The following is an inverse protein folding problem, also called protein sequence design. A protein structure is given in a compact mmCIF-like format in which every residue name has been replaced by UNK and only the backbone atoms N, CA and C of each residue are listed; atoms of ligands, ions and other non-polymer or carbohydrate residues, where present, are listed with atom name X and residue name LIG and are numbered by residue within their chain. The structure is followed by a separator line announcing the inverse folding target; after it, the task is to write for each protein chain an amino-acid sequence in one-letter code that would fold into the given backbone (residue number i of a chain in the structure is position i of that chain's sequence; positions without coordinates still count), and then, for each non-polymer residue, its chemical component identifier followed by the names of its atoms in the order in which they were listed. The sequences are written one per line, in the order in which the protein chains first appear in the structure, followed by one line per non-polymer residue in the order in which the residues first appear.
data_IF_548123158957
#
_entry.id   IF_548123158957
#
_cell.length_a   1.000
_cell.length_b   1.000
_cell.length_c   1.000
_cell.angle_alpha   90.00
_cell.angle_beta   90.00
_cell.angle_gamma   90.00
#
_symmetry.space_group_name_H-M   'P 1'
#
loop_
_entity.id
_entity.type
_entity.pdbx_description
1 polymer ?
#
# COMPACT_ATOMS: atom_id res chain seq x y z
N UNK A 1 -6.35 13.55 -32.19
CA UNK A 1 -5.65 12.58 -32.00
C UNK A 1 -6.06 11.53 -30.89
N UNK A 2 -5.86 10.44 -30.42
CA UNK A 2 -6.65 10.02 -28.92
C UNK A 2 -6.30 10.16 -27.72
N UNK A 3 -7.08 10.35 -26.93
CA UNK A 3 -6.29 10.85 -25.38
C UNK A 3 -5.96 9.40 -25.11
N UNK A 4 -4.54 9.58 -24.15
CA UNK A 4 -3.90 8.45 -24.01
C UNK A 4 -4.60 7.62 -22.79
N UNK A 5 -5.17 8.68 -22.10
CA UNK A 5 -6.04 7.89 -20.59
C UNK A 5 -7.68 6.78 -20.54
N UNK A 6 -8.35 7.65 -21.81
CA UNK A 6 -10.00 7.10 -21.96
C UNK A 6 -10.04 6.68 -23.30
N UNK A 7 -9.08 7.08 -24.05
CA UNK A 7 -9.29 6.44 -25.56
C UNK A 7 -9.69 7.11 -26.49
N UNK A 8 -10.96 8.35 -25.98
CA UNK A 8 -11.66 8.82 -26.94
C UNK A 8 -10.80 10.01 -28.00
N UNK A 9 -11.30 10.52 -29.06
CA UNK A 9 -10.86 11.35 -29.84
C UNK A 9 -11.06 12.84 -29.24
N UNK A 10 -10.20 13.64 -29.19
CA UNK A 10 -9.65 14.73 -28.77
C UNK A 10 -9.05 15.42 -29.83
N UNK A 11 -9.38 17.15 -29.55
CA UNK A 11 -8.63 17.97 -31.17
C UNK A 11 -7.65 18.34 -30.96
N UNK A 12 -6.53 18.27 -31.83
CA UNK A 12 -5.22 18.14 -31.84
C UNK A 12 -4.98 20.24 -31.10
N UNK A 13 -3.86 20.03 -30.47
CA UNK A 13 -3.39 21.36 -29.43
C UNK A 13 -4.57 21.33 -28.18
N UNK A 14 -5.09 20.46 -27.48
CA UNK A 14 -6.18 19.94 -26.69
C UNK A 14 -4.80 20.33 -25.29
N UNK A 15 -5.30 20.93 -24.62
CA UNK A 15 -4.24 21.28 -23.12
C UNK A 15 -4.66 19.69 -21.96
N UNK A 16 -6.31 19.52 -22.14
CA UNK A 16 -6.98 18.87 -21.21
C UNK A 16 -8.22 17.62 -22.49
N UNK A 17 -8.36 16.80 -22.00
CA UNK A 17 -9.48 15.42 -22.80
C UNK A 17 -10.43 16.10 -21.93
N UNK A 18 -11.62 16.21 -22.57
CA UNK A 18 -12.95 16.82 -22.61
C UNK A 18 -13.88 15.89 -21.88
N UNK A 19 -13.52 14.63 -21.95
CA UNK A 19 -14.09 13.39 -22.11
C UNK A 19 -13.80 12.99 -20.27
N UNK A 20 -12.62 12.72 -20.05
CA UNK A 20 -12.38 12.34 -18.58
C UNK A 20 -11.63 13.48 -18.53
N UNK A 21 -11.10 14.46 -18.81
CA UNK A 21 -10.16 15.19 -17.83
C UNK A 21 -9.09 15.70 -17.57
N UNK A 22 -8.54 14.46 -18.40
CA UNK A 22 -6.69 14.02 -18.21
C UNK A 22 -6.01 15.24 -19.16
N UNK A 23 -4.70 15.54 -18.50
CA UNK A 23 -3.98 16.68 -19.34
C UNK A 23 -3.17 16.14 -20.61
N UNK A 24 -3.07 16.58 -21.35
CA UNK A 24 -2.58 16.02 -22.77
C UNK A 24 -1.72 16.90 -22.73
N UNK A 25 -0.18 16.32 -22.68
CA UNK A 25 0.81 16.79 -22.86
C UNK A 25 1.38 16.33 -24.24
N UNK A 26 1.61 17.91 -25.29
CA UNK A 26 1.91 17.84 -26.43
C UNK A 26 3.48 17.97 -26.49
N UNK A 27 4.05 16.90 -27.32
CA UNK A 27 5.32 16.65 -27.43
C UNK A 27 5.55 17.49 -28.88
N UNK A 28 5.75 18.95 -28.44
CA UNK A 28 6.21 19.71 -29.81
C UNK A 28 7.93 19.31 -29.95
N UNK A 29 7.66 18.54 -31.43
CA UNK A 29 9.23 17.96 -31.94
C UNK A 29 9.67 19.47 -32.43
N UNK A 30 10.68 19.99 -32.03
CA UNK A 30 11.87 20.61 -32.31
C UNK A 30 13.20 20.08 -32.31
N UNK A 31 14.04 19.43 -33.32
CA UNK A 31 15.03 19.16 -33.73
C UNK A 31 16.13 19.75 -32.79
N UNK A 32 17.18 19.30 -32.26
CA UNK A 32 18.46 19.83 -32.32
C UNK A 32 19.59 19.19 -31.51
N UNK A 33 20.47 18.56 -32.37
CA UNK A 33 21.83 17.84 -31.76
C UNK A 33 22.39 18.63 -31.32
N UNK A 34 23.76 17.83 -30.29
CA UNK A 34 24.75 18.06 -30.34
C UNK A 34 25.71 19.34 -29.47
N UNK A 35 26.45 19.39 -28.16
CA UNK A 35 27.34 19.62 -27.86
C UNK A 35 27.58 19.91 -26.44
N UNK A 36 28.49 18.84 -25.51
CA UNK A 36 29.79 19.53 -24.72
C UNK A 36 29.80 20.08 -23.63
N UNK A 37 29.95 19.52 -22.62
CA UNK A 37 30.81 19.84 -21.43
C UNK A 37 30.92 21.02 -19.96
N UNK A 38 31.36 20.71 -19.36
CA UNK A 38 32.02 21.74 -18.39
C UNK A 38 31.08 22.16 -17.29
N UNK A 39 30.77 21.38 -16.02
CA UNK A 39 31.07 22.14 -14.64
C UNK A 39 31.13 23.45 -14.83
N UNK A 40 30.29 23.85 -13.97
CA UNK A 40 29.71 24.84 -12.39
C UNK A 40 29.90 24.54 -11.46
N UNK A 41 31.19 24.25 -10.22
CA UNK A 41 31.26 24.32 -8.83
C UNK A 41 29.71 25.11 -8.29
N UNK A 42 29.27 24.24 -7.25
CA UNK A 42 28.59 24.68 -6.15
C UNK A 42 29.32 24.03 -4.75
N UNK A 43 29.95 25.19 -4.60
CA UNK A 43 30.52 25.58 -2.67
C UNK A 43 30.09 25.19 -2.34
N UNK A 44 30.52 24.00 -1.73
CA UNK A 44 29.60 23.31 -0.07
C UNK A 44 30.04 23.87 1.18
N UNK A 45 30.16 24.99 1.91
CA UNK A 45 30.90 25.29 2.90
C UNK A 45 30.09 24.15 4.16
N UNK A 46 30.93 23.76 4.56
CA UNK A 46 30.95 22.93 6.04
C UNK A 46 31.01 24.11 7.12
N UNK A 47 29.35 24.02 7.53
CA UNK A 47 29.33 25.00 8.88
C UNK A 47 27.95 24.60 9.28
N UNK A 48 27.44 23.75 8.65
CA UNK A 48 25.91 23.74 9.22
C UNK A 48 25.96 22.68 9.82
N UNK A 49 26.29 21.26 9.80
CA UNK A 49 26.16 20.20 10.41
C UNK A 49 26.52 19.79 11.84
N UNK A 50 27.34 21.24 12.34
CA UNK A 50 27.24 21.11 14.05
C UNK A 50 26.73 21.42 15.06
N UNK A 51 25.43 22.33 14.30
CA UNK A 51 24.29 23.20 15.32
C UNK A 51 23.29 21.80 15.43
N UNK A 52 23.01 20.92 14.27
CA UNK A 52 21.71 20.43 14.35
C UNK A 52 21.82 18.96 15.42
N UNK A 53 22.84 18.74 15.28
CA UNK A 53 23.34 17.36 16.10
C UNK A 53 23.58 18.13 18.02
N UNK A 54 24.25 19.32 18.47
CA UNK A 54 23.98 19.66 19.36
C UNK A 54 22.63 19.93 20.12
N UNK A 55 21.84 20.60 19.37
CA UNK A 55 20.47 20.69 19.88
C UNK A 55 19.42 19.41 19.68
N UNK A 56 19.47 18.18 19.26
CA UNK A 56 18.94 16.93 19.13
C UNK A 56 19.47 16.49 20.61
N UNK A 57 20.78 15.89 20.78
CA UNK A 57 21.71 15.53 22.21
C UNK A 57 20.59 16.09 23.16
N UNK A 58 20.81 17.65 23.16
CA UNK A 58 19.98 18.09 24.65
C UNK A 58 19.04 18.34 24.45
N UNK A 59 17.80 17.92 23.90
CA UNK A 59 16.37 17.60 24.17
C UNK A 59 16.04 15.90 24.70
N UNK A 60 16.92 15.11 24.00
CA UNK A 60 17.42 13.84 24.47
C UNK A 60 17.55 13.50 25.86
N UNK A 61 18.50 14.35 26.46
CA UNK A 61 19.08 14.63 27.95
C UNK A 61 17.45 15.17 28.96
N UNK A 62 16.95 16.23 28.45
CA UNK A 62 15.44 16.64 28.60
C UNK A 62 14.38 16.21 28.76
N UNK A 63 14.57 15.08 27.95
CA UNK A 63 13.43 13.98 28.34
C UNK A 63 13.77 12.65 28.65
N UNK A 64 15.21 12.20 29.24
CA UNK A 64 15.22 11.38 30.13
C UNK A 64 15.15 11.93 31.57
N UNK A 65 15.51 13.18 31.59
CA UNK A 65 15.57 13.35 33.09
C UNK A 65 13.81 13.58 33.46
N UNK A 66 12.80 13.88 32.71
CA UNK A 66 11.57 13.96 32.82
C UNK A 66 10.77 12.59 33.14
N UNK A 67 11.83 11.36 32.35
CA UNK A 67 11.31 10.02 32.92
C UNK A 67 11.89 9.46 33.88
N UNK A 68 13.28 9.91 34.22
CA UNK A 68 13.30 9.45 35.68
C UNK A 68 13.01 10.29 36.64
N UNK A 69 12.35 10.95 36.22
CA UNK A 69 11.48 12.02 37.64
C UNK A 69 10.01 11.57 37.96
N UNK A 70 9.42 10.51 37.50
CA UNK A 70 7.81 9.84 37.76
C UNK A 70 7.89 8.11 37.95
N UNK A 71 9.01 8.03 38.34
CA UNK A 71 9.28 6.19 38.27
C UNK A 71 8.89 5.96 39.94
N UNK A 72 7.80 5.97 40.38
CA UNK A 72 7.97 5.51 41.75
C UNK A 72 6.33 5.18 41.71
N UNK A 73 6.41 3.38 41.18
CA UNK A 73 5.03 2.87 41.23
C UNK A 73 5.26 1.75 40.83
N UNK A 74 4.88 0.53 41.92
CA UNK A 74 4.70 -0.49 42.27
C UNK A 74 4.05 -1.51 41.11
N UNK A 75 5.19 -2.22 40.60
CA UNK A 75 5.05 -3.78 40.09
C UNK A 75 5.42 -4.25 40.71
N UNK A 76 4.97 -5.24 41.78
CA UNK A 76 5.09 -6.62 42.34
C UNK A 76 4.34 -8.13 41.65
N UNK A 77 5.44 -8.69 41.12
CA UNK A 77 4.48 -9.53 40.60
C UNK A 77 5.75 -11.41 40.59
N UNK A 78 5.31 -11.65 41.13
CA UNK A 78 6.31 -13.14 41.66
C UNK A 78 6.18 -14.18 40.37
N UNK A 79 7.32 -14.46 40.13
CA UNK A 79 7.68 -15.86 39.03
C UNK A 79 6.98 -16.96 39.80
N UNK A 80 5.99 -17.26 39.10
CA UNK A 80 5.91 -19.14 39.90
C UNK A 80 5.14 -19.75 38.77
N UNK A 81 5.87 -20.60 38.17
CA UNK A 81 5.76 -21.34 37.23
C UNK A 81 4.67 -22.83 37.54
N UNK A 82 3.42 -23.27 36.93
CA UNK A 82 3.18 -24.10 37.02
C UNK A 82 2.00 -24.39 35.88
N UNK A 83 2.39 -25.91 35.06
CA UNK A 83 1.90 -25.83 34.09
C UNK A 83 0.70 -27.03 34.58
N UNK A 84 -1.06 -26.44 33.81
CA UNK A 84 -2.30 -27.30 34.26
C UNK A 84 -3.13 -27.35 32.87
N UNK A 85 -3.29 -28.65 32.37
CA UNK A 85 -3.95 -28.96 31.50
C UNK A 85 -5.16 -29.09 32.26
N UNK A 86 -6.58 -28.05 31.67
CA UNK A 86 -7.74 -28.32 31.83
C UNK A 86 -8.63 -27.33 30.46
N UNK A 87 -9.35 -28.10 30.25
CA UNK A 87 -10.16 -28.06 28.99
C UNK A 87 -11.91 -27.10 30.36
N UNK A 88 -12.08 -25.88 29.40
CA UNK A 88 -13.44 -25.34 29.70
C UNK A 88 -14.18 -24.35 28.63
N UNK A 89 -14.97 -24.86 28.26
CA UNK A 89 -16.16 -24.06 26.98
C UNK A 89 -16.91 -22.87 27.12
N UNK A 90 -16.83 -22.08 26.62
CA UNK A 90 -17.84 -21.07 25.75
C UNK A 90 -18.11 -19.83 26.37
N UNK A 91 -17.97 -18.67 25.89
CA UNK A 91 -19.11 -17.97 26.05
C UNK A 91 -18.60 -16.92 24.40
N UNK A 92 -20.13 -17.15 23.80
CA UNK A 92 -20.07 -16.65 22.42
C UNK A 92 -20.80 -15.32 22.49
N UNK A 93 -20.43 -14.32 22.09
CA UNK A 93 -20.84 -13.11 21.84
C UNK A 93 -21.57 -13.42 20.36
N UNK A 94 -22.54 -12.59 19.98
CA UNK A 94 -23.27 -12.99 18.90
C UNK A 94 -22.67 -11.94 17.88
N UNK A 95 -21.34 -12.60 16.92
CA UNK A 95 -21.13 -11.64 16.01
C UNK A 95 -21.70 -12.61 14.98
N UNK A 96 -22.56 -11.95 14.43
CA UNK A 96 -23.06 -12.22 12.81
C UNK A 96 -22.20 -11.98 11.73
N UNK A 97 -21.66 -13.71 12.02
CA UNK A 97 -20.47 -13.81 11.08
C UNK A 97 -21.44 -13.74 9.31
N UNK A 98 -21.26 -12.55 8.72
CA UNK A 98 -21.85 -12.48 7.49
C UNK A 98 -20.40 -13.55 7.31
N UNK A 99 -20.91 -14.68 6.23
CA UNK A 99 -20.04 -15.80 5.80
C UNK A 99 -19.37 -15.13 4.23
N UNK A 100 -18.37 -15.19 4.22
CA UNK A 100 -17.55 -14.75 3.78
C UNK A 100 -17.29 -15.21 2.51
N UNK A 101 -17.77 -15.17 1.23
CA UNK A 101 -17.57 -15.86 0.07
C UNK A 101 -16.37 -15.36 -1.31
N UNK A 102 -16.45 -16.47 -1.97
CA UNK A 102 -15.73 -15.38 -3.57
C UNK A 102 -16.25 -14.41 -4.37
N UNK A 103 -18.14 -14.77 -3.86
CA UNK A 103 -18.74 -13.90 -5.05
C UNK A 103 -19.71 -12.51 -4.12
N UNK A 104 -18.67 -12.45 -3.18
CA UNK A 104 -19.59 -11.08 -2.69
C UNK A 104 -18.69 -10.91 -0.78
N UNK A 105 -17.20 -10.75 -1.82
CA UNK A 105 -15.68 -10.84 -0.53
C UNK A 105 -16.16 -9.46 0.15
N UNK A 106 -16.69 -9.45 1.54
CA UNK A 106 -16.63 -7.52 2.40
C UNK A 106 -15.25 -7.29 2.59
N UNK A 107 -15.38 -5.42 2.17
CA UNK A 107 -14.08 -4.95 2.16
C UNK A 107 -13.56 -4.71 4.00
N UNK A 108 -14.33 -4.70 4.55
CA UNK A 108 -14.21 -5.05 6.08
C UNK A 108 -13.56 -6.08 6.37
N UNK A 109 -13.53 -7.23 5.80
CA UNK A 109 -12.57 -7.97 6.20
C UNK A 109 -11.13 -8.41 5.48
N UNK A 110 -10.73 -7.18 4.79
CA UNK A 110 -9.63 -7.40 4.29
C UNK A 110 -8.49 -7.23 5.28
N UNK A 111 -8.86 -6.64 6.61
CA UNK A 111 -7.40 -6.27 7.03
C UNK A 111 -7.21 -7.37 7.95
N UNK A 112 -8.29 -8.37 8.36
CA UNK A 112 -8.12 -9.46 8.43
C UNK A 112 -7.51 -10.34 7.79
N UNK A 113 -7.80 -10.51 6.35
CA UNK A 113 -7.10 -11.55 5.59
C UNK A 113 -5.39 -10.83 5.25
N UNK A 114 -5.26 -9.42 5.45
CA UNK A 114 -4.23 -9.21 5.33
C UNK A 114 -3.11 -9.58 6.45
N UNK A 115 -3.55 -9.59 7.56
CA UNK A 115 -3.28 -10.12 8.59
C UNK A 115 -3.08 -11.72 8.83
N UNK A 116 -3.67 -12.58 7.88
CA UNK A 116 -3.59 -14.05 7.68
C UNK A 116 -2.76 -14.45 6.47
N UNK A 117 -1.94 -13.49 5.67
CA UNK A 117 -1.19 -13.18 4.58
C UNK A 117 0.29 -13.20 5.07
N UNK A 118 0.07 -12.64 6.30
CA UNK A 118 1.13 -12.06 6.74
C UNK A 118 1.31 -13.08 7.54
N UNK A 119 0.71 -13.77 8.63
CA UNK A 119 1.17 -14.67 9.43
C UNK A 119 1.21 -16.33 8.75
N UNK A 120 1.43 -15.74 7.22
CA UNK A 120 1.29 -17.23 6.06
C UNK A 120 2.89 -17.51 6.26
N UNK A 121 3.53 -16.52 6.12
CA UNK A 121 4.98 -16.19 5.82
C UNK A 121 5.02 -16.13 4.08
N UNK A 122 4.27 -15.75 3.81
CA UNK A 122 4.46 -15.81 1.79
C UNK A 122 3.91 -17.34 1.57
N UNK A 123 3.75 -18.12 1.74
CA UNK A 123 2.91 -19.70 1.67
C UNK A 123 1.40 -19.06 0.69
N UNK A 124 1.34 -19.75 -0.60
CA UNK A 124 -0.29 -19.78 -0.63
C UNK A 124 -0.68 -21.23 -1.14
N UNK A 125 -1.51 -21.70 -1.14
CA UNK A 125 -3.28 -20.73 -0.58
C UNK A 125 -3.19 -20.40 0.99
N UNK A 126 -3.64 -19.21 1.15
CA UNK A 126 -3.80 -18.58 2.62
C UNK A 126 -5.32 -19.07 2.85
N UNK A 127 -5.00 -19.92 4.41
CA UNK A 127 -6.52 -20.07 4.68
C UNK A 127 -7.23 -19.04 4.83
N UNK A 128 -7.99 -18.76 5.04
CA UNK A 128 -9.05 -17.15 5.01
C UNK A 128 -10.40 -18.01 5.54
N UNK A 129 -10.88 -18.02 7.23
CA UNK A 129 -11.87 -18.56 6.98
C UNK A 129 -12.28 -19.96 6.64
N UNK A 130 -13.92 -19.64 5.98
CA UNK A 130 -13.75 -21.29 5.15
C UNK A 130 -12.97 -20.99 3.68
N UNK A 131 -12.61 -20.36 3.21
CA UNK A 131 -11.74 -19.93 2.20
C UNK A 131 -10.25 -20.45 1.94
N UNK A 132 -9.85 -21.64 1.15
CA UNK A 132 -8.62 -21.29 0.30
C UNK A 132 -8.38 -20.23 -0.31
N UNK A 133 -7.58 -19.26 -0.21
CA UNK A 133 -7.19 -18.62 -1.04
C UNK A 133 -5.93 -18.37 -1.55
N UNK A 134 -5.68 -18.17 -3.55
CA UNK A 134 -4.66 -18.59 -4.03
C UNK A 134 -4.09 -16.46 -4.25
N UNK A 135 -2.49 -16.73 -4.12
CA UNK A 135 -1.67 -15.30 -4.49
C UNK A 135 -2.74 -14.54 -5.26
N UNK A 136 -3.08 -14.73 -6.18
CA UNK A 136 -3.79 -13.73 -6.71
C UNK A 136 -5.32 -13.43 -6.75
N UNK A 137 -5.72 -14.01 -5.83
CA UNK A 137 -7.11 -13.01 -5.72
C UNK A 137 -6.94 -13.00 -4.16
N UNK A 138 -6.29 -12.96 -3.26
CA UNK A 138 -5.47 -12.17 -2.17
C UNK A 138 -5.06 -11.07 -2.53
N UNK A 139 -4.55 -11.14 -3.83
CA UNK A 139 -3.83 -9.35 -4.72
C UNK A 139 -4.91 -8.52 -4.89
N UNK A 140 -5.91 -9.31 -5.47
CA UNK A 140 -7.23 -8.58 -6.25
C UNK A 140 -7.87 -8.22 -4.75
N UNK A 141 -8.31 -8.84 -4.23
CA UNK A 141 -9.32 -8.44 -2.65
C UNK A 141 -8.72 -7.13 -2.17
N UNK A 142 -7.38 -7.13 -1.40
CA UNK A 142 -6.96 -6.17 -1.18
C UNK A 142 -6.56 -4.95 -1.61
N UNK A 143 -5.82 -4.77 -2.67
CA UNK A 143 -5.57 -3.95 -3.62
C UNK A 143 -7.10 -3.31 -4.62
N UNK A 144 -8.33 -4.06 -4.57
CA UNK A 144 -9.73 -3.63 -4.79
C UNK A 144 -10.31 -2.99 -3.19
N UNK A 145 -10.29 -3.57 -2.33
CA UNK A 145 -9.94 -2.91 -1.04
C UNK A 145 -9.51 -1.29 -0.84
N UNK A 146 -8.39 -1.62 -0.57
CA UNK A 146 -7.55 -0.29 -0.76
C UNK A 146 -8.33 0.63 -1.88
N UNK A 147 -8.38 0.28 -3.07
CA UNK A 147 -9.33 1.14 -3.98
C UNK A 147 -10.83 1.70 -3.11
N UNK A 148 -11.18 0.62 -2.68
CA UNK A 148 -12.97 1.62 -2.63
C UNK A 148 -12.79 1.71 -0.93
N UNK A 149 -11.71 1.62 -0.08
CA UNK A 149 -11.83 2.56 1.21
C UNK A 149 -11.37 3.91 0.54
N UNK A 150 -10.48 3.95 -0.37
CA UNK A 150 -9.77 5.46 -1.09
C UNK A 150 -10.83 6.54 -1.23
N UNK A 151 -11.89 5.61 -1.74
CA UNK A 151 -13.27 5.92 -2.94
C UNK A 151 -14.49 6.38 -1.74
N UNK A 152 -14.21 6.06 -0.67
CA UNK A 152 -15.39 6.56 0.56
C UNK A 152 -16.21 5.42 0.59
N UNK A 153 -15.74 3.82 0.29
CA UNK A 153 -16.79 3.01 0.00
C UNK A 153 -16.33 1.76 0.97
N UNK A 154 -16.08 1.85 2.32
CA UNK A 154 -15.14 1.04 3.16
C UNK A 154 -16.10 -0.54 3.44
N UNK A 155 -17.93 -0.69 3.59
CA UNK A 155 -18.29 -1.11 3.36
C UNK A 155 -18.72 -2.27 1.85
N UNK A 156 -18.31 -1.66 1.09
CA UNK A 156 -18.71 -2.69 -0.03
C UNK A 156 -18.21 -4.34 -0.38
N UNK A 157 -18.44 -4.44 -1.19
CA UNK A 157 -18.32 -5.80 -1.71
C UNK A 157 -17.80 -6.35 -2.29
N UNK A 158 -16.94 -7.36 -2.95
CA UNK A 158 -16.25 -7.51 -4.19
C UNK A 158 -16.34 -9.03 -4.60
N UNK A 159 -16.64 -8.78 -5.74
CA UNK A 159 -16.48 -10.28 -6.16
C UNK A 159 -15.39 -10.86 -7.08
N UNK A 160 -14.81 -11.61 -6.41
CA UNK A 160 -13.51 -11.86 -6.49
C UNK A 160 -12.99 -12.76 -7.76
N UNK A 161 -13.83 -13.88 -8.10
CA UNK A 161 -13.91 -14.53 -9.23
C UNK A 161 -12.62 -15.35 -8.70
N UNK A 162 -11.88 -15.97 -9.85
CA UNK A 162 -10.54 -16.49 -10.24
C UNK A 162 -9.85 -16.37 -11.19
N UNK A 163 -8.67 -14.78 -10.92
CA UNK A 163 -7.63 -14.12 -11.53
C UNK A 163 -6.69 -15.13 -11.63
N UNK A 164 -6.35 -15.32 -13.05
CA UNK A 164 -4.74 -15.75 -13.14
C UNK A 164 -3.62 -15.00 -12.85
N UNK A 165 -2.24 -15.49 -12.83
CA UNK A 165 -1.11 -14.77 -12.24
C UNK A 165 -1.12 -13.77 -13.84
N UNK A 166 0.27 -12.79 -13.83
CA UNK A 166 0.44 -12.18 -14.66
C UNK A 166 1.61 -12.94 -15.40
N UNK A 167 1.28 -13.13 -16.71
CA UNK A 167 1.99 -13.88 -17.64
C UNK A 167 3.57 -13.90 -18.01
N UNK A 168 3.43 -12.26 -17.90
CA UNK A 168 4.92 -11.79 -17.71
C UNK A 168 5.16 -10.98 -16.78
N UNK A 169 5.19 -11.23 -15.38
CA UNK A 169 5.18 -10.32 -14.44
C UNK A 169 7.13 -9.92 -14.44
N UNK A 170 6.97 -8.19 -14.07
CA UNK A 170 8.18 -7.20 -14.14
C UNK A 170 8.19 -6.06 -13.02
N UNK A 171 9.54 -5.45 -12.87
CA UNK A 171 9.10 -4.30 -12.01
C UNK A 171 10.13 -4.11 -10.90
N UNK A 172 10.19 -3.57 -10.13
CA UNK A 172 11.25 -3.02 -8.93
C UNK A 172 11.06 -3.23 -8.23
N UNK A 173 11.64 -3.84 -7.01
CA UNK A 173 11.29 -4.09 -5.39
C UNK A 173 12.10 -3.06 -4.88
N UNK A 174 12.91 -1.91 -5.18
CA UNK A 174 13.67 -0.71 -4.63
C UNK A 174 12.46 0.07 -3.66
N UNK A 175 13.40 0.15 -2.84
CA UNK A 175 13.10 1.35 -1.01
C UNK A 175 12.57 2.95 -2.02
N UNK A 176 10.72 2.78 -1.37
CA UNK A 176 10.76 4.80 -1.47
C UNK A 176 9.51 4.83 -0.91
N UNK A 177 9.09 5.99 -0.79
CA UNK A 177 7.90 6.53 0.00
C UNK A 177 6.74 6.65 -1.62
N UNK A 178 5.51 6.12 -0.92
CA UNK A 178 4.39 6.34 -1.92
C UNK A 178 3.15 7.46 -0.63
N UNK A 179 2.84 8.27 -1.11
CA UNK A 179 2.00 8.87 -0.98
C UNK A 179 0.40 8.63 -0.78
N UNK A 180 -0.48 8.32 -0.29
CA UNK A 180 -1.66 8.33 0.29
C UNK A 180 -2.82 8.30 -1.63
N UNK A 181 -2.55 9.42 -2.07
CA UNK A 181 -3.20 9.49 -3.53
C UNK A 181 -2.56 8.15 -4.67
N UNK A 182 -1.42 7.99 -4.40
CA UNK A 182 -0.53 7.31 -5.41
C UNK A 182 -1.22 6.03 -5.32
N UNK A 183 -1.01 5.22 -4.22
CA UNK A 183 -1.00 3.92 -3.86
C UNK A 183 -2.59 3.66 -4.11
N UNK A 184 -3.37 4.16 -3.33
CA UNK A 184 -5.34 4.36 -4.01
C UNK A 184 -4.92 4.02 -5.48
N UNK A 185 -4.69 5.45 -6.14
CA UNK A 185 -4.83 5.12 -7.67
C UNK A 185 -4.28 4.07 -8.53
N UNK A 186 -2.89 3.64 -7.89
CA UNK A 186 -2.02 2.77 -8.03
C UNK A 186 -3.33 1.06 -7.82
N UNK A 187 -3.86 0.82 -6.80
CA UNK A 187 -4.71 -0.06 -6.36
C UNK A 187 -6.22 0.09 -6.83
N UNK A 188 -6.59 1.43 -7.17
CA UNK A 188 -7.83 1.45 -8.27
C UNK A 188 -7.27 0.79 -9.62
N UNK A 189 -6.17 1.47 -10.42
CA UNK A 189 -5.61 1.05 -11.52
C UNK A 189 -5.46 -0.71 -11.95
N UNK A 190 -4.71 -1.25 -10.76
CA UNK A 190 -4.67 -2.70 -10.57
C UNK A 190 -5.96 -3.39 -10.76
N UNK A 191 -6.56 -3.50 -9.91
CA UNK A 191 -8.18 -4.00 -9.55
C UNK A 191 -8.76 -3.30 -10.95
N UNK A 192 -9.15 -2.65 -11.68
CA UNK A 192 -9.56 -2.35 -12.64
C UNK A 192 -9.17 -2.83 -13.31
N UNK A 193 -7.87 -3.33 -13.49
CA UNK A 193 -7.10 -4.08 -14.86
C UNK A 193 -7.77 -5.78 -15.08
N UNK A 194 -7.60 -6.25 -13.66
CA UNK A 194 -8.04 -7.77 -12.99
C UNK A 194 -9.53 -7.36 -13.32
N UNK A 195 -10.59 -6.75 -13.38
CA UNK A 195 -11.60 -6.69 -13.59
C UNK A 195 -12.49 -6.59 -15.07
N UNK A 196 -11.57 -6.13 -16.03
CA UNK A 196 -11.51 -6.25 -17.27
C UNK A 196 -10.86 -7.64 -18.18
N UNK A 197 -9.59 -7.98 -17.38
CA UNK A 197 -8.73 -8.80 -18.35
C UNK A 197 -8.76 -10.22 -17.09
N UNK A 198 -9.61 -10.68 -16.50
CA UNK A 198 -9.43 -11.76 -15.77
C UNK A 198 -8.13 -12.23 -15.10
N UNK A 199 -6.77 -11.47 -15.13
CA UNK A 199 -5.67 -11.86 -14.72
C UNK A 199 -4.51 -10.53 -14.22
N UNK A 200 -3.94 -11.00 -13.56
CA UNK A 200 -3.22 -9.77 -12.79
C UNK A 200 -2.00 -8.91 -13.95
N UNK A 201 -2.03 -7.75 -13.94
CA UNK A 201 -1.07 -6.85 -14.63
C UNK A 201 0.71 -7.70 -14.72
N UNK A 202 1.25 -6.82 -15.26
CA UNK A 202 2.81 -7.47 -15.72
C UNK A 202 3.59 -6.41 -14.51
N UNK A 203 2.90 -5.49 -14.41
CA UNK A 203 3.62 -4.46 -13.59
C UNK A 203 3.00 -3.21 -12.99
N UNK A 204 2.97 -2.46 -11.80
CA UNK A 204 2.37 -1.55 -11.83
C UNK A 204 2.98 -0.40 -11.56
N UNK A 205 2.53 0.93 -12.25
CA UNK A 205 3.00 1.71 -12.46
C UNK A 205 3.19 3.10 -11.53
N UNK A 206 3.59 3.56 -11.29
CA UNK A 206 3.79 4.86 -9.74
C UNK A 206 3.98 5.99 -11.03
N UNK A 207 3.18 6.77 -10.09
CA UNK A 207 2.74 8.54 -11.37
C UNK A 207 3.80 9.47 -10.48
N UNK A 208 4.76 8.95 -10.39
CA UNK A 208 6.13 9.99 -9.61
C UNK A 208 6.94 9.86 -10.80
N UNK A 209 7.59 11.10 -10.91
CA UNK A 209 8.70 11.02 -12.24
C UNK A 209 9.73 10.34 -11.65
N UNK A 210 10.33 9.38 -12.67
CA UNK A 210 11.78 9.20 -12.18
C UNK A 210 11.64 7.63 -11.33
N UNK A 211 10.67 7.07 -10.99
CA UNK A 211 9.93 5.93 -9.84
C UNK A 211 10.34 4.65 -11.05
N UNK A 212 10.64 4.09 -10.69
CA UNK A 212 10.22 2.19 -11.84
C UNK A 212 8.62 1.89 -11.17
N UNK A 213 8.36 1.05 -12.34
CA UNK A 213 7.29 0.15 -12.07
C UNK A 213 7.56 -0.80 -11.12
N UNK A 214 6.49 -0.88 -10.31
CA UNK A 214 6.72 -2.42 -9.17
C UNK A 214 5.91 -3.47 -9.59
N UNK A 215 6.48 -4.49 -9.09
CA UNK A 215 6.25 -5.65 -9.47
C UNK A 215 4.72 -5.82 -9.16
N UNK A 216 4.02 -7.14 -9.40
CA UNK A 216 2.47 -7.48 -8.85
C UNK A 216 2.79 -8.33 -7.53
N UNK A 217 3.77 -8.74 -7.24
CA UNK A 217 4.05 -9.33 -5.87
C UNK A 217 4.07 -8.32 -4.76
N UNK A 218 4.97 -7.32 -5.59
CA UNK A 218 4.85 -6.10 -4.81
C UNK A 218 3.67 -5.52 -4.33
N UNK A 219 3.13 -5.41 -5.23
CA UNK A 219 1.94 -4.83 -4.87
C UNK A 219 1.20 -5.34 -3.69
N UNK A 220 1.00 -6.47 -4.01
CA UNK A 220 0.87 -7.92 -2.80
C UNK A 220 1.18 -6.82 -1.06
N UNK A 221 2.06 -7.23 -0.76
CA UNK A 221 3.19 -6.74 -0.12
C UNK A 221 2.48 -4.98 0.67
N UNK A 222 2.39 -4.53 -0.41
CA UNK A 222 2.54 -3.01 -0.22
C UNK A 222 0.24 -2.77 0.21
N UNK A 223 -0.34 -3.53 -0.36
CA UNK A 223 -1.55 -3.79 -0.02
C UNK A 223 -1.54 -4.55 1.44
N UNK A 224 -1.03 -5.15 1.64
CA UNK A 224 -0.73 -6.11 3.24
C UNK A 224 -0.88 -5.07 4.01
N UNK A 225 0.38 -4.32 3.68
CA UNK A 225 0.67 -3.45 4.59
C UNK A 225 -0.01 -1.93 4.67
N UNK A 226 -0.86 -1.58 3.77
CA UNK A 226 -1.81 -0.86 4.04
C UNK A 226 -3.16 -1.20 4.86
N UNK A 227 -3.34 -2.48 4.52
CA UNK A 227 -4.56 -3.05 5.27
C UNK A 227 -4.31 -3.36 6.60
N UNK A 228 -3.18 -3.63 6.63
CA UNK A 228 -2.76 -3.49 8.10
C UNK A 228 -3.03 -2.82 9.00
N UNK A 229 -2.26 -1.59 8.96
CA UNK A 229 -2.07 -0.13 9.36
C UNK A 229 -3.51 0.42 9.21
N UNK A 230 -4.39 -0.23 7.97
CA UNK A 230 -5.74 0.41 8.47
C UNK A 230 -6.92 -0.31 9.23
N UNK A 231 -6.48 -1.37 9.71
CA UNK A 231 -7.02 -2.61 10.56
C UNK A 231 -6.95 -1.81 11.79
N UNK A 232 -5.52 -1.26 12.26
CA UNK A 232 -5.38 -0.69 13.42
C UNK A 232 -5.84 0.81 13.60
N UNK A 233 -5.74 1.90 12.34
CA UNK A 233 -6.64 3.28 13.16
C UNK A 233 -7.78 3.56 12.00
N UNK A 234 -8.20 2.51 11.12
CA UNK A 234 -9.22 2.92 11.15
C UNK A 234 -8.94 3.79 9.61
N UNK A 235 -7.98 3.96 9.13
CA UNK A 235 -7.36 4.97 8.18
C UNK A 235 -6.52 5.09 7.61
N UNK A 236 -6.54 4.86 5.75
CA UNK A 236 -5.54 4.68 5.32
C UNK A 236 -4.16 5.84 5.23
N UNK A 237 -3.36 5.10 5.69
CA UNK A 237 -1.68 5.83 5.65
C UNK A 237 -1.29 6.85 4.91
N UNK A 238 -1.19 8.02 5.68
CA UNK A 238 -1.32 8.83 4.99
C UNK A 238 0.44 9.04 3.66
N UNK A 239 1.01 7.60 4.08
CA UNK A 239 2.14 7.49 2.98
C UNK A 239 2.85 5.94 3.52
N UNK A 240 3.21 5.21 2.51
CA UNK A 240 3.83 3.96 2.70
C UNK A 240 5.07 3.81 2.26
N UNK A 241 6.02 3.33 3.47
CA UNK A 241 7.89 3.05 2.53
C UNK A 241 7.49 1.84 2.19
N UNK A 242 8.07 1.52 1.39
CA UNK A 242 7.98 0.21 0.34
C UNK A 242 10.10 0.18 0.43
#
# INVERSE_FOLDING_TARGET
MYCPKCGEEIKDGSKFCKHCGSQIKQKNAVNNAASNNVNTSSNDDEKTKKIIIGVLIAAIVVLAIVFVGFGTGLFNGDSSSSATAGSQSQQAAPSSSKAVSLSSFPVSEAPALAQAIKNSGGNFPVQFQSLSLTKEQCTYILSKSVALIGQGNPDATISVGNPSGAPHPSGRDNSQTIARENYVDMSNRFSSWIDRNGALPNYVGVYTGGVADISPSRMLDICVSIMIDYGNTHNLPASINI
#
